data_IF_238105130559
#
_entry.id   IF_238105130559
#
_cell.length_a   1.000
_cell.length_b   1.000
_cell.length_c   1.000
_cell.angle_alpha   90.00
_cell.angle_beta   90.00
_cell.angle_gamma   90.00
#
_symmetry.space_group_name_H-M   'P 1'
#
loop_
_entity.id
_entity.type
_entity.pdbx_description
1 polymer ?
#
# COMPACT_ATOMS: atom_id res chain seq x y z
N UNK A 1 8.68 -10.58 -5.67
CA UNK A 1 7.43 -10.40 -6.19
C UNK A 1 6.53 -9.59 -6.77
N UNK A 2 6.04 -9.75 -7.73
CA UNK A 2 5.27 -8.56 -8.81
C UNK A 2 3.95 -8.52 -8.79
N UNK A 3 3.46 -7.05 -8.32
CA UNK A 3 1.80 -7.00 -8.27
C UNK A 3 1.33 -6.09 -10.09
N UNK A 4 0.22 -6.76 -10.36
CA UNK A 4 0.03 -6.34 -11.63
C UNK A 4 -0.59 -4.51 -11.72
N UNK A 5 -0.22 -3.90 -12.55
CA UNK A 5 -0.41 -2.43 -12.36
C UNK A 5 -2.21 -2.51 -12.09
N UNK A 6 -3.04 -1.86 -11.47
CA UNK A 6 -4.15 -2.13 -10.95
C UNK A 6 -4.66 -2.97 -10.04
N UNK A 7 -3.84 -4.22 -9.82
CA UNK A 7 -3.96 -5.24 -8.55
C UNK A 7 -3.67 -4.75 -7.58
N UNK A 8 -4.85 -4.75 -6.17
CA UNK A 8 -3.63 -4.35 -5.12
C UNK A 8 -4.37 -2.90 -5.11
N UNK A 9 -3.82 -2.56 -3.38
CA UNK A 9 -3.51 -1.18 -3.03
C UNK A 9 -2.49 -0.89 -4.07
N UNK A 10 -1.66 -1.06 -3.90
CA UNK A 10 0.01 -0.64 -5.22
C UNK A 10 -0.26 -0.46 -6.06
N UNK A 11 -1.22 -1.62 -6.68
CA UNK A 11 -1.69 -0.98 -8.38
C UNK A 11 -2.69 0.65 -8.50
N UNK A 12 -3.46 0.16 -7.49
CA UNK A 12 -4.37 1.18 -7.35
C UNK A 12 -3.80 2.86 -7.15
N UNK A 13 -2.78 2.96 -6.04
CA UNK A 13 -1.89 4.14 -5.93
C UNK A 13 -0.94 4.64 -7.01
N UNK A 14 -0.86 3.37 -7.84
CA UNK A 14 0.06 3.97 -8.82
C UNK A 14 -0.45 4.19 -10.42
N UNK A 15 -1.90 3.58 -10.53
CA UNK A 15 -2.54 4.55 -11.25
C UNK A 15 -3.45 5.95 -10.78
N UNK A 16 -3.56 5.57 -9.59
CA UNK A 16 -4.83 6.79 -9.46
C UNK A 16 -3.99 8.26 -9.17
N UNK A 17 -2.68 7.71 -8.06
CA UNK A 17 -1.65 8.93 -7.70
C UNK A 17 -2.18 9.16 -6.32
N UNK A 18 -2.91 8.15 -5.59
CA UNK A 18 -3.62 8.84 -4.52
C UNK A 18 -3.18 8.24 -2.98
N UNK A 19 -2.84 8.93 -2.44
CA UNK A 19 -1.80 8.39 -0.99
C UNK A 19 -3.14 7.45 0.24
N UNK A 20 -3.03 6.01 0.32
CA UNK A 20 -3.60 5.52 0.70
C UNK A 20 -3.05 5.16 2.44
N UNK A 21 -3.86 5.36 3.00
CA UNK A 21 -3.25 5.00 4.75
C UNK A 21 -4.62 4.36 5.32
N UNK A 22 -4.32 2.84 5.10
CA UNK A 22 -5.40 1.76 5.77
C UNK A 22 -4.90 1.23 6.79
N UNK A 23 -6.08 1.25 7.57
CA UNK A 23 -5.59 0.91 8.98
C UNK A 23 -6.00 -0.36 9.11
N UNK A 24 -6.99 -1.18 8.22
CA UNK A 24 -7.25 -2.37 8.67
C UNK A 24 -7.46 -2.53 6.71
N UNK A 25 -6.19 -3.70 6.52
CA UNK A 25 -6.10 -4.21 5.19
C UNK A 25 -7.36 -5.46 5.06
N UNK A 26 -7.46 -5.99 5.83
CA UNK A 26 -8.46 -6.83 5.23
C UNK A 26 -10.09 -6.30 4.99
N UNK A 27 -10.36 -5.23 5.58
CA UNK A 27 -11.71 -4.73 4.86
C UNK A 27 -11.27 -3.84 4.20
N UNK A 28 -10.70 -3.57 3.60
CA UNK A 28 -10.16 -2.58 2.44
C UNK A 28 -10.55 -3.42 1.10
N UNK A 29 -11.56 -3.18 0.30
CA UNK A 29 -11.88 -3.74 -0.73
C UNK A 29 -10.81 -3.88 -2.28
N UNK A 30 -9.63 -2.61 -1.69
CA UNK A 30 -8.70 -3.32 -2.64
C UNK A 30 -7.89 -4.06 -2.09
N UNK A 31 -7.65 -4.67 -0.52
CA UNK A 31 -6.39 -5.57 -0.23
C UNK A 31 -6.56 -6.76 -0.81
N UNK A 32 -5.29 -7.43 -1.56
CA UNK A 32 -5.10 -8.66 -2.16
C UNK A 32 -4.05 -9.26 -1.40
N UNK A 33 -4.83 -10.89 -0.55
CA UNK A 33 -4.31 -11.64 0.42
C UNK A 33 -3.36 -12.12 -0.17
N UNK A 34 -3.22 -12.57 -1.17
CA UNK A 34 -2.75 -13.69 -1.83
C UNK A 34 -0.62 -13.35 -1.51
N UNK A 35 -0.42 -12.21 -1.28
CA UNK A 35 1.08 -11.71 -0.78
C UNK A 35 1.32 -12.88 0.82
N UNK A 36 0.10 -12.47 1.60
CA UNK A 36 0.03 -12.82 2.57
C UNK A 36 -0.01 -14.49 3.10
N UNK A 37 -0.65 -14.84 1.90
CA UNK A 37 -1.03 -16.53 2.05
C UNK A 37 0.41 -17.12 1.38
N UNK A 38 1.47 -16.38 0.44
CA UNK A 38 2.24 -17.05 -0.17
C UNK A 38 3.50 -16.69 1.41
N UNK A 39 3.46 -15.65 1.91
CA UNK A 39 4.60 -15.40 2.88
C UNK A 39 4.41 -15.21 4.11
N UNK A 40 3.02 -16.25 5.00
CA UNK A 40 2.57 -16.55 5.92
C UNK A 40 1.92 -15.25 7.16
N UNK A 41 2.81 -14.16 6.54
CA UNK A 41 2.57 -12.69 7.40
C UNK A 41 0.71 -12.33 7.33
N UNK A 42 0.55 -11.53 8.19
CA UNK A 42 -0.88 -11.16 8.24
C UNK A 42 -0.75 -9.67 8.11
N UNK A 43 -1.11 -9.10 6.76
CA UNK A 43 -0.81 -7.41 6.41
C UNK A 43 -2.27 -6.80 8.07
N UNK A 44 -1.92 -5.62 8.61
CA UNK A 44 -2.88 -4.84 9.40
C UNK A 44 -3.05 -4.20 8.84
N UNK A 45 -2.03 -3.19 8.40
CA UNK A 45 -2.15 -1.56 8.42
C UNK A 45 -0.96 -1.66 7.31
N UNK A 46 -1.76 -0.58 6.03
CA UNK A 46 -0.83 -0.48 4.62
C UNK A 46 -0.82 1.04 4.74
N UNK A 47 0.35 1.99 4.32
CA UNK A 47 0.60 2.61 4.43
C UNK A 47 1.63 3.01 2.48
N UNK A 48 0.93 3.50 1.64
CA UNK A 48 1.27 3.52 0.32
C UNK A 48 0.90 4.62 -0.54
N UNK A 49 1.85 5.39 -0.73
CA UNK A 49 1.89 6.36 -1.74
C UNK A 49 3.01 6.35 -3.36
N UNK A 50 2.48 7.37 -3.83
CA UNK A 50 2.76 7.40 -5.65
C UNK A 50 4.42 8.40 -5.43
N UNK A 51 5.03 7.55 -6.26
CA UNK A 51 6.91 8.40 -6.05
C UNK A 51 5.99 9.07 -7.74
N UNK A 52 6.58 10.44 -7.65
CA UNK A 52 5.95 11.19 -9.01
C UNK A 52 7.54 11.83 -9.33
N UNK A 53 7.39 11.68 -11.00
CA UNK A 53 8.39 12.96 -11.51
C UNK A 53 7.85 14.31 -12.30
N UNK A 54 8.07 14.89 -12.73
CA UNK A 54 7.84 15.96 -13.71
C UNK A 54 6.78 15.47 -14.52
N UNK A 55 6.94 14.08 -15.33
CA UNK A 55 5.77 13.69 -16.28
C UNK A 55 5.11 12.46 -15.97
N UNK A 56 4.78 12.02 -14.28
CA UNK A 56 3.64 11.21 -13.99
C UNK A 56 3.87 10.75 -12.54
N UNK A 57 3.58 10.00 -12.58
CA UNK A 57 3.62 8.89 -11.65
C UNK A 57 4.57 7.57 -11.89
N UNK A 58 5.63 7.62 -11.57
CA UNK A 58 6.42 6.82 -11.97
C UNK A 58 6.83 5.52 -10.80
N UNK A 59 6.27 5.26 -10.20
CA UNK A 59 5.96 4.35 -9.55
C UNK A 59 5.35 4.60 -8.29
N UNK A 60 5.21 3.76 -7.00
CA UNK A 60 4.78 3.70 -5.47
C UNK A 60 5.60 2.84 -4.56
N UNK A 61 5.31 2.94 -3.31
CA UNK A 61 6.15 2.49 -2.45
C UNK A 61 5.14 1.88 -1.20
N UNK A 62 4.93 0.82 -0.88
CA UNK A 62 4.15 0.13 -0.48
C UNK A 62 4.48 -0.53 1.27
N UNK A 63 4.44 0.47 2.41
CA UNK A 63 4.69 -0.28 3.68
C UNK A 63 4.12 -0.86 4.52
N UNK A 64 3.90 -2.40 4.29
CA UNK A 64 3.37 -3.24 4.92
C UNK A 64 3.74 -3.38 6.66
N UNK A 65 2.49 -3.13 7.46
CA UNK A 65 3.37 -3.42 8.55
C UNK A 65 2.71 -4.44 9.43
N UNK A 66 3.40 -4.89 10.49
CA UNK A 66 3.19 -6.05 11.21
C UNK A 66 2.83 -4.88 12.64
N UNK A 67 2.18 -5.81 13.65
CA UNK A 67 2.34 -5.02 15.30
C UNK A 67 3.53 -5.18 15.59
N UNK A 68 4.03 -4.71 16.83
CA UNK A 68 3.52 -3.21 17.42
C UNK A 68 3.81 -2.19 16.83
N UNK A 69 4.07 -1.91 15.37
CA UNK A 69 4.32 -0.61 14.91
C UNK A 69 2.70 0.08 14.67
N UNK A 70 2.55 1.07 15.39
CA UNK A 70 1.67 2.37 15.06
C UNK A 70 2.21 3.32 14.36
N UNK A 71 1.98 3.52 13.36
CA UNK A 71 2.41 5.46 12.72
C UNK A 71 1.78 6.23 12.50
N UNK A 72 2.13 6.90 14.02
CA UNK A 72 1.48 8.14 14.41
C UNK A 72 1.87 9.26 12.89
N UNK A 73 0.91 9.40 12.22
CA UNK A 73 0.90 10.57 11.39
C UNK A 73 1.33 11.70 11.47
N UNK A 74 2.77 11.46 11.19
CA UNK A 74 3.78 12.99 11.41
C UNK A 74 4.45 13.36 9.99
N UNK A 75 3.80 13.63 8.91
CA UNK A 75 4.22 13.99 7.66
C UNK A 75 2.80 14.44 6.95
N UNK A 76 1.96 15.33 7.76
CA UNK A 76 1.62 16.27 6.59
C UNK A 76 2.35 17.55 6.54
N UNK A 77 2.90 17.48 5.00
CA UNK A 77 3.29 19.06 4.81
C UNK A 77 4.18 19.60 5.67
#
# INVERSE_FOLDING_TARGET
MRIALGQGIAGHVATSGTLLNIRNAYEHPLFYSGIDEATGFKTRNILCFPIRDENGVIGNMAKYLQPPFEFTAAHRT
#
